data_IF_355770069612
#
_entry.id   IF_355770069612
#
_cell.length_a   1.000
_cell.length_b   1.000
_cell.length_c   1.000
_cell.angle_alpha   90.00
_cell.angle_beta   90.00
_cell.angle_gamma   90.00
#
_symmetry.space_group_name_H-M   'P 1'
#
loop_
_entity.id
_entity.type
_entity.pdbx_description
1 polymer ?
#
# COMPACT_ATOMS: atom_id res chain seq x y z
N UNK A 1 -15.58 -25.92 10.34
CA UNK A 1 -15.11 -24.36 10.88
C UNK A 1 -13.93 -24.46 10.97
N UNK A 2 -13.49 -23.32 10.40
CA UNK A 2 -11.91 -22.54 10.60
C UNK A 2 -10.83 -22.74 10.47
N UNK A 3 -10.30 -23.21 8.90
CA UNK A 3 -8.83 -23.18 8.68
C UNK A 3 -8.67 -21.72 9.05
N UNK A 4 -7.55 -21.60 9.38
CA UNK A 4 -6.88 -20.07 9.70
C UNK A 4 -5.52 -20.34 8.42
N UNK A 5 -5.69 -19.25 7.52
CA UNK A 5 -4.62 -19.02 6.71
C UNK A 5 -3.62 -18.18 7.65
N UNK A 6 -2.27 -18.83 7.15
CA UNK A 6 -1.45 -18.23 7.59
C UNK A 6 -0.83 -17.49 5.81
N UNK A 7 -0.93 -16.05 6.62
CA UNK A 7 -0.56 -14.91 5.70
C UNK A 7 0.56 -14.15 6.12
N UNK A 8 1.92 -14.89 5.46
CA UNK A 8 3.26 -14.14 5.83
C UNK A 8 3.01 -13.26 6.12
N UNK A 9 2.94 -11.91 7.07
CA UNK A 9 3.27 -10.66 7.13
C UNK A 9 5.22 -10.36 7.27
N UNK A 10 5.15 -9.78 5.52
CA UNK A 10 6.56 -9.33 5.39
C UNK A 10 6.21 -8.27 6.60
N UNK A 11 7.33 -8.16 7.23
CA UNK A 11 7.42 -6.82 8.14
C UNK A 11 8.12 -6.05 7.56
N UNK A 12 7.85 -4.98 6.53
CA UNK A 12 8.13 -3.82 6.35
C UNK A 12 9.12 -3.25 7.58
N UNK A 13 10.57 -3.24 7.65
CA UNK A 13 11.01 -2.65 8.69
C UNK A 13 11.56 -1.10 7.96
N UNK A 14 10.72 -0.79 8.98
CA UNK A 14 10.79 0.98 8.74
C UNK A 14 11.91 1.13 8.78
N UNK A 15 13.00 1.31 8.01
CA UNK A 15 14.30 2.07 8.00
C UNK A 15 13.56 3.70 7.97
N UNK A 16 13.44 4.30 9.34
CA UNK A 16 12.96 5.52 9.62
C UNK A 16 14.48 6.56 9.56
N UNK A 17 15.44 5.97 8.67
CA UNK A 17 16.54 7.03 8.67
C UNK A 17 16.39 7.81 7.58
N UNK A 18 16.32 9.16 8.11
CA UNK A 18 16.70 10.81 7.36
C UNK A 18 15.36 10.90 6.80
N UNK A 19 14.51 11.29 7.45
CA UNK A 19 13.80 12.23 7.24
C UNK A 19 14.90 13.65 7.44
N UNK A 20 15.26 14.17 6.59
CA UNK A 20 16.46 15.52 6.83
C UNK A 20 15.07 16.53 7.50
N UNK A 21 15.25 17.09 8.60
CA UNK A 21 14.69 17.88 9.33
C UNK A 21 15.26 18.78 8.63
N UNK A 22 14.45 19.75 7.66
CA UNK A 22 13.95 20.32 7.00
C UNK A 22 14.21 21.44 8.53
N UNK A 23 15.21 22.48 8.70
CA UNK A 23 15.77 23.15 10.01
C UNK A 23 14.59 24.06 10.13
N UNK A 24 13.38 23.70 10.70
CA UNK A 24 12.21 24.43 11.72
C UNK A 24 12.56 24.53 12.67
N UNK A 25 13.53 24.39 13.12
CA UNK A 25 14.38 24.85 14.41
C UNK A 25 14.17 26.37 14.90
N UNK A 26 14.83 26.98 13.91
CA UNK A 26 14.56 28.36 14.86
C UNK A 26 13.30 29.40 14.25
N UNK A 27 12.68 28.82 13.72
CA UNK A 27 11.14 29.53 13.98
C UNK A 27 10.32 29.03 14.84
N UNK A 28 10.17 27.70 15.14
CA UNK A 28 9.40 27.20 16.61
C UNK A 28 10.23 27.75 18.10
N UNK A 29 11.69 27.80 17.94
CA UNK A 29 12.36 28.58 19.13
C UNK A 29 11.79 29.49 19.30
N UNK A 30 12.27 30.23 17.97
CA UNK A 30 11.86 32.25 18.36
C UNK A 30 10.09 32.37 18.79
N UNK A 31 9.03 31.49 18.20
CA UNK A 31 8.24 31.61 18.69
C UNK A 31 7.53 30.97 20.27
N UNK A 32 8.25 30.04 20.53
CA UNK A 32 8.29 29.78 21.64
C UNK A 32 8.66 30.22 22.67
N UNK A 33 10.16 31.29 22.38
CA UNK A 33 10.56 32.52 23.62
C UNK A 33 9.67 33.57 23.43
N UNK A 34 8.93 34.07 22.59
CA UNK A 34 7.87 34.92 22.28
C UNK A 34 6.84 34.69 22.99
N UNK A 35 6.60 33.56 23.14
CA UNK A 35 5.17 32.96 23.54
C UNK A 35 5.60 33.11 25.16
N UNK A 36 6.67 32.78 25.77
CA UNK A 36 7.31 33.07 27.35
C UNK A 36 7.12 34.80 27.51
N UNK A 37 7.89 35.32 26.94
CA UNK A 37 8.00 36.63 27.04
C UNK A 37 6.37 37.33 26.82
N UNK A 38 5.54 36.83 26.21
CA UNK A 38 4.29 37.63 26.22
C UNK A 38 3.60 36.54 27.84
N UNK A 39 3.63 35.83 28.01
CA UNK A 39 2.75 35.06 29.39
C UNK A 39 3.51 36.18 30.82
N UNK A 40 5.00 36.16 30.39
CA UNK A 40 5.48 37.18 31.59
C UNK A 40 4.79 38.50 31.62
N UNK A 41 4.61 39.19 30.59
CA UNK A 41 3.69 40.34 30.22
C UNK A 41 2.51 40.16 30.64
N UNK A 42 1.91 39.56 30.63
CA UNK A 42 0.45 38.71 30.97
C UNK A 42 0.57 39.33 32.07
N UNK A 43 1.53 38.73 33.11
CA UNK A 43 1.40 38.05 34.70
C UNK A 43 1.71 39.76 35.10
N UNK A 44 2.35 40.39 34.68
CA UNK A 44 2.86 41.34 35.10
C UNK A 44 1.87 42.55 34.99
N UNK A 45 1.18 42.55 33.77
CA UNK A 45 0.00 43.23 33.43
C UNK A 45 -1.12 43.19 34.55
N UNK A 46 -1.20 42.04 34.80
CA UNK A 46 -2.48 41.41 35.98
C UNK A 46 -1.49 41.58 37.63
N UNK A 47 -0.62 42.01 37.89
CA UNK A 47 0.03 42.17 39.31
C UNK A 47 -0.15 43.50 39.23
N UNK A 48 0.09 44.36 38.22
CA UNK A 48 -0.21 46.36 38.20
C UNK A 48 -1.43 46.52 38.28
N UNK A 49 -2.63 45.98 37.69
CA UNK A 49 -4.13 45.94 37.42
C UNK A 49 -4.42 45.64 38.85
N UNK A 50 -3.80 44.66 39.59
CA UNK A 50 -4.59 44.11 40.96
C UNK A 50 -3.54 45.40 41.82
N UNK A 51 -2.54 46.22 42.02
CA UNK A 51 -2.03 47.04 42.84
C UNK A 51 -2.71 48.55 42.31
N UNK A 52 -3.00 48.95 40.92
CA UNK A 52 -3.89 50.45 40.73
C UNK A 52 -4.95 49.79 41.80
N UNK A 53 -6.26 48.83 41.72
CA UNK A 53 -6.93 48.28 42.51
C UNK A 53 -6.84 49.10 44.13
N UNK A 54 -6.01 48.36 44.36
CA UNK A 54 -6.02 48.48 45.94
C UNK A 54 -5.77 49.92 46.08
N UNK A 55 -4.78 50.49 45.44
CA UNK A 55 -4.36 52.17 45.60
C UNK A 55 -5.63 52.84 45.29
N UNK A 56 -6.46 52.72 44.06
CA UNK A 56 -7.94 53.24 44.46
C UNK A 56 -8.60 53.06 45.20
N UNK A 57 -8.85 51.96 45.90
CA UNK A 57 -9.43 51.85 47.46
C UNK A 57 -8.84 52.68 48.53
N UNK A 58 -7.39 52.84 48.66
CA UNK A 58 -6.79 53.45 49.32
C UNK A 58 -6.83 54.90 49.46
N UNK A 59 -6.60 55.45 48.20
CA UNK A 59 -7.12 56.73 47.90
C UNK A 59 -8.77 56.97 48.45
N UNK A 60 -9.38 56.29 47.99
CA UNK A 60 -11.38 56.75 48.36
C UNK A 60 -11.17 56.71 49.52
N UNK A 61 -10.86 55.43 50.76
CA UNK A 61 -10.60 55.75 52.39
C UNK A 61 -9.80 57.11 52.66
N UNK A 62 -8.84 57.23 52.15
CA UNK A 62 -8.14 58.87 52.14
C UNK A 62 -8.47 59.83 52.47
N UNK A 63 -10.01 59.95 51.12
CA UNK A 63 -10.51 60.80 50.97
C UNK A 63 -12.07 61.40 52.15
N UNK A 64 -12.06 60.02 53.11
CA UNK A 64 -13.25 60.31 54.00
C UNK A 64 -12.69 60.68 55.53
N UNK A 65 -10.80 60.36 55.44
CA UNK A 65 -10.43 60.64 56.62
C UNK A 65 -9.47 61.98 56.92
N UNK A 66 -10.09 62.14 58.50
CA UNK A 66 -9.67 63.62 58.95
C UNK A 66 -8.44 65.03 58.05
N UNK A 67 -7.88 65.52 58.14
CA UNK A 67 -6.96 66.77 57.35
C UNK A 67 -5.48 66.71 58.17
N UNK A 68 -5.08 65.61 58.69
CA UNK A 68 -3.70 65.16 59.16
C UNK A 68 -3.19 65.38 58.11
N UNK A 69 -1.59 66.32 58.76
CA UNK A 69 -0.39 66.13 57.97
C UNK A 69 -0.05 64.67 57.10
N UNK A 70 -0.06 63.65 57.72
CA UNK A 70 0.10 62.38 57.06
C UNK A 70 -1.01 62.07 56.06
N UNK A 71 -2.10 62.28 56.26
CA UNK A 71 -3.19 61.81 55.18
C UNK A 71 -2.70 63.07 54.24
N UNK A 72 -2.10 64.10 54.01
CA UNK A 72 -2.09 65.37 53.09
C UNK A 72 -0.54 64.31 51.99
N UNK A 73 0.33 64.10 53.34
CA UNK A 73 1.39 63.55 52.20
C UNK A 73 1.16 62.36 51.17
N UNK A 74 0.40 61.33 51.76
CA UNK A 74 -0.34 60.46 50.92
C UNK A 74 -0.93 60.56 49.80
N UNK A 75 -2.09 61.47 50.15
CA UNK A 75 -2.51 62.10 48.79
C UNK A 75 -1.73 62.96 47.90
N UNK A 76 -1.08 63.79 48.22
CA UNK A 76 0.24 64.02 47.23
C UNK A 76 0.78 62.75 46.56
N UNK A 77 1.53 62.19 47.65
CA UNK A 77 2.22 60.53 46.77
C UNK A 77 1.97 60.12 45.52
N UNK A 78 0.53 59.71 45.69
CA UNK A 78 -0.35 59.20 44.60
C UNK A 78 -0.90 59.91 43.96
N UNK A 79 -0.69 61.15 44.00
CA UNK A 79 -1.30 62.03 42.90
C UNK A 79 -0.20 61.99 42.02
N UNK A 80 1.22 62.00 42.15
CA UNK A 80 2.59 61.80 41.18
C UNK A 80 2.02 60.83 40.98
N UNK A 81 2.04 59.56 41.18
CA UNK A 81 1.85 58.23 40.73
C UNK A 81 0.54 58.02 39.78
N UNK A 82 -0.40 58.65 39.85
CA UNK A 82 -1.39 58.84 39.18
C UNK A 82 -1.22 59.67 38.10
N UNK A 83 -0.45 60.90 38.07
CA UNK A 83 0.11 61.42 36.61
C UNK A 83 0.95 61.04 36.34
N UNK A 84 1.97 60.48 36.47
CA UNK A 84 2.64 59.58 35.77
C UNK A 84 2.35 58.41 35.02
N UNK A 85 1.28 57.96 35.44
CA UNK A 85 0.78 56.92 34.83
C UNK A 85 0.15 57.37 33.67
N UNK A 86 -0.47 58.37 33.33
CA UNK A 86 -1.54 59.36 32.69
C UNK A 86 -0.58 59.45 31.64
N UNK A 87 0.55 60.02 32.24
CA UNK A 87 1.63 60.57 31.10
C UNK A 87 2.33 59.78 30.14
N UNK A 88 2.12 57.85 30.91
CA UNK A 88 2.59 56.48 29.73
C UNK A 88 1.16 56.31 29.30
N UNK A 89 0.13 56.00 29.81
CA UNK A 89 -1.01 55.86 28.63
C UNK A 89 -1.39 57.07 27.52
N UNK A 90 -1.14 58.23 27.96
CA UNK A 90 -1.30 59.13 27.01
C UNK A 90 -0.08 59.13 25.87
N UNK A 91 1.24 59.05 26.40
CA UNK A 91 1.96 58.51 25.04
C UNK A 91 1.85 57.21 24.21
N UNK A 92 1.42 56.06 24.69
CA UNK A 92 0.70 55.05 24.32
C UNK A 92 -0.85 54.83 23.26
N UNK A 93 -1.40 56.03 23.35
CA UNK A 93 -2.30 56.11 22.53
C UNK A 93 -1.88 57.16 21.35
N UNK A 94 -0.50 57.12 21.37
CA UNK A 94 -0.13 58.16 20.40
C UNK A 94 0.29 57.07 18.79
N UNK A 95 0.13 57.17 17.83
CA UNK A 95 0.51 56.32 16.84
C UNK A 95 1.24 56.17 16.30
N UNK A 96 2.37 57.28 16.79
CA UNK A 96 3.73 56.86 16.83
C UNK A 96 4.32 56.37 17.81
N UNK A 97 4.20 55.66 18.85
CA UNK A 97 4.81 55.15 20.31
C UNK A 97 5.11 54.08 19.83
N UNK A 98 6.83 53.91 19.68
CA UNK A 98 7.67 53.29 18.83
C UNK A 98 8.18 51.91 19.34
N UNK A 99 7.47 51.15 20.47
CA UNK A 99 7.34 50.12 20.90
C UNK A 99 6.17 49.20 19.96
N UNK A 100 5.16 49.73 20.11
CA UNK A 100 4.08 49.40 19.09
C UNK A 100 3.68 48.95 18.04
N UNK A 101 4.39 50.20 17.28
CA UNK A 101 5.15 50.62 16.00
C UNK A 101 6.24 49.27 15.51
N UNK A 102 7.40 48.90 16.13
CA UNK A 102 7.86 47.83 16.00
C UNK A 102 7.74 46.56 16.20
N UNK A 103 6.61 46.48 17.51
CA UNK A 103 5.50 45.02 17.59
C UNK A 103 4.85 44.83 15.72
N UNK A 104 4.27 46.06 15.44
CA UNK A 104 3.38 45.35 13.90
C UNK A 104 4.15 44.90 13.40
N UNK A 105 5.57 45.52 13.01
CA UNK A 105 6.76 45.61 12.05
C UNK A 105 6.82 44.30 12.10
N UNK A 106 7.19 43.67 13.49
CA UNK A 106 7.47 42.23 13.27
C UNK A 106 6.61 41.42 13.12
N UNK A 107 5.05 41.41 13.52
CA UNK A 107 4.40 40.47 13.38
C UNK A 107 4.20 40.50 12.02
N UNK A 108 4.22 41.88 11.36
CA UNK A 108 4.11 41.70 9.35
C UNK A 108 5.20 40.87 9.19
N UNK A 109 6.74 40.88 9.19
CA UNK A 109 7.64 39.98 9.03
C UNK A 109 7.46 38.72 9.25
N UNK A 110 7.09 37.91 10.45
CA UNK A 110 6.32 36.92 10.73
C UNK A 110 5.66 36.27 10.10
N UNK A 111 4.44 37.05 9.80
CA UNK A 111 2.87 36.92 8.93
C UNK A 111 4.09 36.19 6.92
N UNK A 112 4.78 37.30 6.68
CA UNK A 112 5.40 37.30 5.51
C UNK A 112 5.97 35.98 5.33
N UNK A 113 7.07 35.11 6.68
CA UNK A 113 7.49 34.46 6.50
C UNK A 113 6.97 32.83 6.74
N UNK A 114 5.91 33.09 7.59
CA UNK A 114 4.90 32.06 7.84
C UNK A 114 3.76 31.92 6.39
N UNK A 115 3.36 32.97 5.55
CA UNK A 115 3.29 32.46 3.92
C UNK A 115 4.23 31.64 3.02
N UNK A 116 5.35 32.51 3.36
CA UNK A 116 6.41 31.94 2.03
C UNK A 116 6.74 30.15 2.88
N UNK A 117 6.99 29.78 3.72
CA UNK A 117 6.77 28.78 4.28
C UNK A 117 5.99 27.68 3.47
N UNK A 118 4.32 28.48 4.11
CA UNK A 118 3.78 27.29 3.83
C UNK A 118 3.06 27.17 2.04
N UNK A 119 3.70 27.98 1.11
CA UNK A 119 3.74 28.18 -0.06
C UNK A 119 4.62 27.02 -0.44
N UNK A 120 5.64 27.24 -0.22
CA UNK A 120 7.04 26.14 0.22
C UNK A 120 6.62 24.25 -0.26
N UNK A 121 5.60 24.48 1.34
CA UNK A 121 5.37 23.30 2.27
C UNK A 121 4.29 22.61 0.93
N UNK A 122 3.28 23.46 0.27
CA UNK A 122 1.70 23.09 -0.57
C UNK A 122 2.53 22.27 -1.91
N UNK A 123 3.75 22.96 -2.17
CA UNK A 123 4.41 22.86 -3.46
C UNK A 123 5.16 21.35 -2.99
N UNK A 124 5.97 21.11 -1.67
CA UNK A 124 6.52 20.15 -2.17
C UNK A 124 5.38 18.81 -1.40
N UNK A 125 4.28 19.21 -1.04
CA UNK A 125 3.77 18.28 -1.04
C UNK A 125 2.64 17.95 -2.57
N UNK A 126 2.64 18.54 -3.16
CA UNK A 126 2.23 18.19 -4.65
C UNK A 126 2.91 17.69 -5.69
N UNK A 127 4.53 17.90 -5.03
CA UNK A 127 5.59 17.01 -5.48
C UNK A 127 5.48 15.64 -4.97
N UNK A 128 5.12 15.20 -4.25
CA UNK A 128 5.52 13.81 -3.01
C UNK A 128 4.23 13.24 -3.66
N UNK A 129 3.03 14.06 -3.68
CA UNK A 129 1.64 13.35 -4.38
C UNK A 129 2.12 12.58 -6.06
N UNK A 130 3.08 13.56 -6.72
CA UNK A 130 3.02 13.11 -7.87
C UNK A 130 3.88 11.95 -7.99
N UNK A 131 5.26 11.91 -6.95
CA UNK A 131 5.94 10.46 -6.97
C UNK A 131 5.19 9.31 -6.76
N UNK A 132 4.28 9.96 -5.70
CA UNK A 132 4.03 8.37 -4.73
C UNK A 132 2.93 7.79 -6.24
N UNK A 133 2.32 8.78 -6.77
CA UNK A 133 1.36 8.34 -7.74
C UNK A 133 2.32 7.62 -8.93
N UNK A 134 3.27 7.58 -9.08
CA UNK A 134 3.95 7.27 -10.32
C UNK A 134 4.58 6.05 -9.57
N UNK A 135 5.32 5.71 -8.50
CA UNK A 135 5.71 4.98 -7.77
C UNK A 135 4.04 3.39 -8.09
N UNK A 136 3.04 3.77 -7.79
CA UNK A 136 1.89 3.16 -7.89
C UNK A 136 1.44 2.91 -8.89
N UNK A 137 1.45 3.33 -9.82
CA UNK A 137 0.95 3.18 -11.12
C UNK A 137 2.15 2.13 -11.80
N UNK A 138 4.11 2.28 -11.60
CA UNK A 138 4.73 1.50 -11.93
C UNK A 138 4.54 -0.18 -11.57
N UNK A 139 4.04 0.16 -9.99
CA UNK A 139 3.69 -1.45 -9.17
C UNK A 139 2.64 -1.73 -9.93
N UNK A 140 1.62 -1.13 -10.14
CA UNK A 140 0.47 -2.09 -10.93
C UNK A 140 1.19 -2.24 -11.48
N UNK A 141 1.59 -1.68 -12.91
CA UNK A 141 2.33 -2.42 -14.37
C UNK A 141 2.80 -3.31 -13.85
N UNK A 142 3.47 -3.75 -13.12
CA UNK A 142 4.66 -4.71 -12.48
C UNK A 142 3.97 -6.00 -12.48
N UNK A 143 2.85 -6.03 -11.42
CA UNK A 143 1.97 -6.66 -11.39
C UNK A 143 1.32 -7.16 -12.32
N UNK A 144 0.86 -6.29 -13.14
CA UNK A 144 -0.17 -7.04 -14.35
C UNK A 144 0.86 -7.76 -15.48
N UNK A 145 2.37 -7.51 -15.68
CA UNK A 145 3.08 -7.87 -15.93
C UNK A 145 3.12 -9.53 -15.93
N UNK A 146 3.54 -9.67 -14.69
CA UNK A 146 3.87 -10.49 -13.83
C UNK A 146 2.65 -11.94 -13.89
N UNK A 147 1.66 -11.23 -14.16
CA UNK A 147 0.18 -12.60 -14.07
C UNK A 147 0.15 -12.29 -15.40
N UNK A 148 0.50 -11.61 -16.63
CA UNK A 148 0.59 -11.64 -17.95
C UNK A 148 1.39 -13.18 -18.15
N UNK A 149 2.84 -13.10 -17.47
CA UNK A 149 4.06 -13.95 -17.48
C UNK A 149 3.55 -15.29 -16.90
N UNK A 150 2.73 -15.27 -15.42
CA UNK A 150 2.60 -16.14 -15.78
C UNK A 150 1.20 -17.16 -16.52
N UNK A 151 0.31 -16.34 -16.88
CA UNK A 151 -0.46 -17.01 -17.63
C UNK A 151 0.24 -17.68 -18.77
N UNK A 152 0.88 -16.88 -19.23
CA UNK A 152 1.60 -17.40 -20.32
C UNK A 152 2.81 -18.88 -20.26
N UNK A 153 3.47 -19.16 -18.94
CA UNK A 153 3.77 -20.04 -18.21
C UNK A 153 2.95 -21.28 -17.88
N UNK A 154 1.48 -20.92 -17.55
CA UNK A 154 0.65 -21.81 -17.74
C UNK A 154 0.05 -22.50 -18.91
N UNK A 155 0.13 -21.39 -19.37
CA UNK A 155 -0.59 -21.93 -21.37
C UNK A 155 0.55 -22.78 -22.02
N UNK A 156 1.98 -22.61 -22.28
CA UNK A 156 2.76 -22.88 -22.63
C UNK A 156 3.16 -24.70 -21.60
N UNK A 157 3.05 -24.39 -20.90
CA UNK A 157 2.66 -26.16 -19.98
C UNK A 157 1.36 -26.76 -20.42
N UNK A 158 0.79 -26.71 -21.30
CA UNK A 158 -0.42 -27.28 -21.75
C UNK A 158 0.12 -28.15 -23.18
N UNK A 159 0.05 -29.22 -23.18
CA UNK A 159 0.27 -29.94 -24.29
C UNK A 159 -1.06 -30.34 -25.15
N UNK A 160 -1.18 -30.11 -26.59
CA UNK A 160 -2.18 -30.44 -26.90
C UNK A 160 -1.82 -31.95 -28.00
N UNK A 161 -2.67 -32.83 -28.02
CA UNK A 161 -1.96 -33.87 -28.75
C UNK A 161 -2.87 -34.67 -29.58
N UNK A 162 -2.91 -35.10 -31.13
CA UNK A 162 -3.70 -35.90 -31.57
C UNK A 162 -4.26 -37.12 -30.45
N UNK A 163 -5.56 -37.19 -30.47
CA UNK A 163 -5.88 -38.56 -29.54
C UNK A 163 -7.08 -39.35 -30.60
N UNK A 164 -6.28 -40.32 -31.18
CA UNK A 164 -7.33 -41.16 -31.98
C UNK A 164 -7.78 -42.51 -31.43
N UNK A 165 -9.11 -43.51 -31.56
CA UNK A 165 -9.68 -44.65 -31.43
C UNK A 165 -10.67 -45.18 -32.04
N UNK A 166 -10.79 -46.30 -32.24
CA UNK A 166 -11.62 -47.01 -32.90
C UNK A 166 -13.19 -47.14 -32.50
N UNK A 167 -13.86 -46.39 -32.41
CA UNK A 167 -15.25 -46.79 -31.88
C UNK A 167 -16.02 -47.66 -31.66
N UNK A 168 -15.99 -48.29 -30.53
CA UNK A 168 -16.50 -49.67 -30.31
C UNK A 168 -17.54 -49.77 -30.90
N UNK A 169 -19.16 -49.16 -31.22
CA UNK A 169 -20.01 -48.86 -32.23
C UNK A 169 -19.99 -48.87 -34.02
N UNK A 170 -19.35 -48.18 -34.00
CA UNK A 170 -19.30 -47.72 -35.57
C UNK A 170 -18.40 -48.18 -36.36
N UNK A 171 -17.22 -48.45 -35.39
CA UNK A 171 -16.04 -49.62 -36.27
C UNK A 171 -15.45 -48.05 -36.80
N UNK A 172 -15.54 -46.65 -36.92
CA UNK A 172 -14.94 -45.73 -37.37
C UNK A 172 -13.68 -45.43 -37.19
N UNK A 173 -12.63 -44.77 -37.26
CA UNK A 173 -11.70 -44.10 -36.60
C UNK A 173 -11.97 -42.97 -36.27
N UNK A 174 -11.91 -42.22 -34.73
CA UNK A 174 -12.47 -40.73 -34.05
C UNK A 174 -10.97 -40.00 -33.99
N UNK A 175 -10.69 -38.75 -33.92
CA UNK A 175 -9.68 -38.16 -34.18
C UNK A 175 -10.27 -37.15 -33.02
N UNK A 176 -9.89 -36.60 -32.00
CA UNK A 176 -9.79 -35.44 -31.69
C UNK A 176 -8.57 -35.11 -30.55
N UNK A 177 -8.38 -33.95 -30.51
CA UNK A 177 -7.61 -33.05 -29.63
C UNK A 177 -7.28 -32.96 -28.39
N UNK A 178 -6.26 -33.78 -27.44
CA UNK A 178 -6.33 -33.97 -26.18
C UNK A 178 -5.47 -32.98 -25.66
N UNK A 179 -6.29 -31.93 -25.08
CA UNK A 179 -5.25 -30.89 -24.04
C UNK A 179 -5.13 -31.59 -22.58
N UNK A 180 -3.59 -31.11 -22.14
CA UNK A 180 -3.27 -31.49 -20.92
C UNK A 180 -2.01 -31.16 -20.58
N UNK A 181 -2.10 -31.14 -19.54
CA UNK A 181 -0.66 -30.58 -18.84
C UNK A 181 0.63 -30.99 -18.92
N UNK A 182 1.36 -31.00 -18.75
CA UNK A 182 3.02 -31.43 -19.16
C UNK A 182 3.33 -32.20 -18.05
N UNK A 183 2.40 -32.22 -16.65
CA UNK A 183 3.39 -32.55 -15.29
C UNK A 183 1.63 -33.78 -15.13
N UNK A 184 1.03 -34.09 -15.48
CA UNK A 184 -0.27 -35.12 -15.83
C UNK A 184 0.73 -36.44 -16.13
N UNK A 185 0.44 -37.27 -15.28
CA UNK A 185 0.65 -39.00 -15.15
C UNK A 185 -0.21 -39.57 -16.58
N UNK A 186 0.51 -40.57 -16.59
CA UNK A 186 -0.28 -41.23 -17.71
C UNK A 186 -1.62 -41.55 -17.35
N UNK A 187 -1.75 -42.34 -16.07
CA UNK A 187 -3.04 -42.90 -15.51
C UNK A 187 -4.26 -41.69 -15.91
N UNK A 188 -4.32 -40.43 -15.66
CA UNK A 188 -4.91 -39.18 -15.52
C UNK A 188 -4.98 -38.85 -16.59
N UNK A 189 -4.34 -38.61 -17.50
CA UNK A 189 -4.09 -38.58 -18.76
C UNK A 189 -4.97 -39.80 -20.03
N UNK A 190 -5.49 -41.12 -19.33
CA UNK A 190 -6.02 -42.51 -20.09
C UNK A 190 -7.50 -41.89 -19.56
N UNK A 191 -7.22 -41.12 -18.20
CA UNK A 191 -8.72 -41.15 -18.34
C UNK A 191 -9.27 -40.22 -18.67
N UNK A 192 -8.80 -39.00 -18.95
CA UNK A 192 -9.34 -37.61 -19.51
C UNK A 192 -9.36 -38.61 -21.07
N UNK A 193 -8.61 -38.85 -21.74
CA UNK A 193 -8.27 -39.78 -23.42
C UNK A 193 -9.88 -40.06 -23.13
N UNK A 194 -10.44 -41.15 -22.34
CA UNK A 194 -11.32 -41.93 -22.66
C UNK A 194 -12.82 -41.44 -22.45
N UNK A 195 -12.56 -40.07 -21.62
CA UNK A 195 -14.17 -39.40 -21.42
C UNK A 195 -14.17 -38.66 -22.19
N UNK A 196 -12.90 -38.02 -23.00
CA UNK A 196 -13.41 -37.46 -24.58
C UNK A 196 -13.06 -38.23 -25.69
N UNK A 197 -13.22 -39.60 -25.85
CA UNK A 197 -13.55 -40.79 -26.97
C UNK A 197 -15.27 -41.35 -26.36
N UNK A 198 -16.13 -41.02 -25.05
CA UNK A 198 -17.13 -41.06 -25.01
C UNK A 198 -17.38 -42.73 -24.90
N UNK A 199 -16.15 -43.44 -24.70
CA UNK A 199 -16.30 -44.88 -25.03
C UNK A 199 -17.16 -45.87 -23.81
N UNK A 200 -17.76 -44.86 -22.60
CA UNK A 200 -19.02 -45.78 -21.66
C UNK A 200 -20.26 -45.47 -22.41
N UNK A 201 -21.12 -46.62 -22.16
CA UNK A 201 -21.02 -47.82 -21.17
C UNK A 201 -20.25 -48.99 -22.40
N UNK A 202 -19.99 -48.36 -23.53
CA UNK A 202 -19.58 -49.85 -24.40
C UNK A 202 -18.34 -50.40 -24.16
N UNK A 203 -17.43 -50.08 -23.64
CA UNK A 203 -15.88 -50.81 -23.23
C UNK A 203 -15.56 -49.73 -21.81
N UNK A 204 -15.18 -50.44 -20.47
CA UNK A 204 -15.10 -50.08 -19.40
C UNK A 204 -12.92 -49.69 -19.69
N UNK A 205 -12.92 -48.39 -18.53
CA UNK A 205 -11.23 -48.11 -18.39
C UNK A 205 -10.62 -48.96 -18.55
N UNK A 206 -10.70 -50.09 -17.94
CA UNK A 206 -9.71 -51.04 -17.57
C UNK A 206 -9.20 -51.89 -18.95
N UNK A 207 -10.25 -52.26 -19.91
CA UNK A 207 -9.44 -52.61 -20.99
C UNK A 207 -9.22 -51.18 -22.11
N UNK A 208 -8.97 -50.58 -21.58
CA UNK A 208 -8.48 -49.03 -22.39
C UNK A 208 -7.17 -48.85 -21.84
N UNK A 209 -6.32 -48.64 -23.02
CA UNK A 209 -4.86 -47.53 -22.96
C UNK A 209 -4.54 -46.93 -24.04
N UNK A 210 -3.33 -46.10 -23.60
CA UNK A 210 -2.95 -45.31 -24.25
C UNK A 210 -1.58 -45.78 -25.11
N UNK A 211 -1.16 -45.97 -25.90
CA UNK A 211 -0.33 -46.28 -27.23
C UNK A 211 0.20 -44.87 -28.03
N UNK A 212 1.86 -45.27 -28.33
CA UNK A 212 2.51 -44.14 -29.54
C UNK A 212 1.49 -44.74 -30.91
N UNK A 213 1.20 -43.79 -31.48
CA UNK A 213 0.65 -43.94 -32.76
C UNK A 213 1.71 -43.05 -33.97
N UNK A 214 1.75 -43.82 -35.17
CA UNK A 214 2.16 -43.23 -36.06
C UNK A 214 1.20 -42.87 -37.33
N UNK A 215 0.11 -41.90 -37.39
CA UNK A 215 -0.79 -41.57 -38.22
C UNK A 215 -0.24 -41.67 -39.62
N UNK A 216 1.04 -41.39 -39.72
CA UNK A 216 1.10 -41.70 -41.87
C UNK A 216 1.25 -43.05 -41.45
N UNK A 217 2.05 -43.94 -40.78
CA UNK A 217 2.66 -45.54 -41.42
C UNK A 217 0.99 -46.34 -40.63
N UNK A 218 -0.13 -45.39 -40.19
CA UNK A 218 -1.20 -46.11 -39.48
C UNK A 218 -0.90 -47.20 -38.38
N UNK A 219 0.24 -47.55 -37.85
CA UNK A 219 0.73 -48.44 -36.74
C UNK A 219 0.83 -47.73 -35.31
N UNK A 220 0.51 -48.79 -34.04
CA UNK A 220 1.15 -48.71 -32.60
C UNK A 220 2.46 -48.66 -32.91
N UNK A 221 3.13 -47.69 -32.40
CA UNK A 221 4.89 -48.05 -32.49
C UNK A 221 5.23 -48.10 -31.15
N UNK A 222 4.63 -47.77 -29.99
CA UNK A 222 5.11 -47.92 -28.45
C UNK A 222 3.94 -48.23 -27.47
N UNK A 223 4.05 -49.01 -26.28
CA UNK A 223 3.22 -49.16 -25.35
C UNK A 223 3.58 -48.29 -24.57
N UNK A 224 3.22 -47.83 -23.52
CA UNK A 224 3.27 -47.34 -22.00
C UNK A 224 2.92 -48.04 -20.56
N UNK A 225 2.78 -48.98 -21.08
CA UNK A 225 2.68 -49.86 -19.87
C UNK A 225 3.76 -49.94 -18.52
N UNK A 226 5.15 -49.64 -19.11
CA UNK A 226 6.30 -49.26 -18.26
C UNK A 226 6.00 -47.97 -17.61
N UNK A 227 5.73 -47.30 -18.37
CA UNK A 227 5.93 -45.21 -18.52
C UNK A 227 4.78 -44.36 -17.35
N UNK A 228 3.90 -45.54 -16.52
CA UNK A 228 2.84 -44.73 -15.92
C UNK A 228 2.90 -43.93 -14.78
N UNK A 229 4.32 -44.09 -14.05
CA UNK A 229 4.99 -43.65 -13.56
C UNK A 229 5.13 -41.56 -14.05
N UNK A 230 5.85 -41.53 -15.37
CA UNK A 230 6.01 -40.64 -15.33
C UNK A 230 5.18 -39.91 -16.43
N UNK A 231 5.22 -38.43 -16.39
CA UNK A 231 4.40 -37.34 -16.81
C UNK A 231 4.28 -37.41 -18.46
N UNK A 232 3.24 -37.11 -18.61
CA UNK A 232 2.69 -37.24 -20.19
C UNK A 232 3.99 -36.06 -21.28
N UNK A 233 4.43 -34.94 -20.34
CA UNK A 233 5.46 -33.80 -20.87
C UNK A 233 6.86 -35.00 -21.09
N UNK A 234 7.07 -35.90 -20.01
CA UNK A 234 8.25 -36.96 -19.96
C UNK A 234 8.49 -37.78 -21.32
N UNK A 235 7.46 -38.13 -21.72
CA UNK A 235 7.23 -39.44 -22.41
C UNK A 235 6.79 -38.41 -24.01
N UNK A 236 6.49 -37.66 -24.06
CA UNK A 236 6.38 -36.97 -25.10
C UNK A 236 7.61 -35.96 -26.13
N UNK A 237 8.25 -35.51 -24.69
CA UNK A 237 8.96 -34.69 -24.98
C UNK A 237 9.29 -33.28 -25.65
N UNK A 238 9.93 -32.55 -26.27
CA UNK A 238 9.59 -31.39 -27.06
C UNK A 238 9.09 -31.37 -28.56
N UNK A 239 9.01 -32.53 -28.90
CA UNK A 239 8.54 -33.02 -30.46
C UNK A 239 6.58 -32.70 -30.22
N UNK A 240 6.69 -31.60 -31.31
CA UNK A 240 5.01 -30.88 -31.55
C UNK A 240 4.59 -31.61 -32.04
N UNK A 241 4.58 -32.84 -32.83
CA UNK A 241 3.19 -33.73 -33.23
C UNK A 241 3.63 -34.81 -32.67
N UNK A 242 2.85 -34.86 -31.35
CA UNK A 242 2.79 -36.46 -31.10
C UNK A 242 1.05 -36.84 -31.26
N UNK A 243 1.21 -38.37 -31.52
CA UNK A 243 -0.18 -38.73 -32.07
C UNK A 243 -0.25 -39.78 -30.80
N UNK A 244 -1.45 -40.05 -30.28
CA UNK A 244 -1.69 -41.24 -29.09
C UNK A 244 -2.75 -41.52 -29.75
N UNK A 245 -3.21 -42.78 -29.33
CA UNK A 245 -3.81 -44.02 -29.62
C UNK A 245 -4.26 -44.66 -28.75
N UNK A 246 -6.27 -44.37 -28.49
CA UNK A 246 -6.53 -45.29 -27.34
C UNK A 246 -7.27 -46.71 -27.84
N UNK A 247 -6.32 -47.32 -27.67
CA UNK A 247 -6.50 -49.06 -27.39
C UNK A 247 -7.31 -49.84 -26.54
N UNK A 248 -8.61 -50.11 -27.38
CA UNK A 248 -9.45 -51.44 -26.59
C UNK A 248 -9.50 -52.44 -27.05
N UNK A 249 -9.17 -53.50 -25.97
CA UNK A 249 -8.96 -54.53 -26.18
C UNK A 249 -10.15 -55.65 -26.11
N UNK A 250 -10.43 -56.51 -26.32
CA UNK A 250 -11.91 -57.43 -26.32
C UNK A 250 -11.62 -58.44 -25.22
N UNK A 251 -12.93 -58.86 -24.47
CA UNK A 251 -13.29 -59.37 -23.59
C UNK A 251 -12.00 -60.74 -23.47
N UNK A 252 -11.30 -61.04 -22.91
CA UNK A 252 -10.12 -62.34 -22.52
C UNK A 252 -9.01 -61.94 -23.38
N UNK A 253 -8.85 -61.03 -24.31
CA UNK A 253 -7.63 -60.72 -25.20
C UNK A 253 -6.60 -60.00 -24.31
N UNK A 254 -5.28 -60.18 -24.49
CA UNK A 254 -4.39 -59.84 -23.46
C UNK A 254 -3.75 -58.29 -24.94
N UNK A 255 -3.69 -57.55 -24.40
CA UNK A 255 -2.92 -56.25 -25.17
C UNK A 255 -1.27 -56.76 -25.32
N UNK A 256 -1.22 -56.56 -26.88
CA UNK A 256 -0.07 -56.87 -27.98
C UNK A 256 1.30 -55.73 -27.38
N UNK A 257 2.18 -56.21 -26.77
CA UNK A 257 3.61 -55.32 -26.52
C UNK A 257 4.05 -54.24 -27.85
N UNK A 258 4.16 -53.47 -27.79
CA UNK A 258 4.65 -52.63 -28.91
C UNK A 258 5.84 -51.96 -28.56
N UNK A 259 7.35 -52.58 -28.90
CA UNK A 259 8.48 -51.59 -28.91
C UNK A 259 8.99 -50.68 -29.92
N UNK A 260 9.51 -49.79 -29.19
CA UNK A 260 10.38 -48.99 -30.40
C UNK A 260 11.40 -49.48 -30.82
N UNK A 261 11.29 -50.02 -32.10
CA UNK A 261 12.45 -50.33 -33.11
C UNK A 261 13.66 -49.48 -33.51
#
# INVERSE_FOLDING_TARGET
MAQITEVESLSVQNDTESIKEVEEEPLYEELTVLRSQFNEIQKENKKLSDKLSKMKVEYLRSLTSNTDSAANKLRRGLFFEIDDCKFHLKAMTRPDYQPLVDNKRIIEKLRERITLMNIELITEREHNEKIIKDIRDHLKEIEERRQRKKKQETEEDILELSLYCNHPVTGELMESKLKVHKDELLPSVLDKAYELMELAPHIPIERCRLVKYDYLNKVMEQSFDEFQHQTIGQIVGRAGNYCLFLETCKENETFKKYTYR
#
